data_IF_510110845646
#
_entry.id   IF_510110845646
#
_cell.length_a   1.000
_cell.length_b   1.000
_cell.length_c   1.000
_cell.angle_alpha   90.00
_cell.angle_beta   90.00
_cell.angle_gamma   90.00
#
_symmetry.space_group_name_H-M   'P 1'
#
loop_
_entity.id
_entity.type
_entity.pdbx_description
1 polymer ?
#
# COMPACT_ATOMS: atom_id res chain seq x y z
N UNK A 1 17.52 -4.31 -6.53
CA UNK A 1 17.43 -4.65 -4.98
C UNK A 1 16.24 -5.49 -5.29
N UNK A 2 16.67 -6.78 -4.22
CA UNK A 2 15.70 -7.77 -3.72
C UNK A 2 15.77 -7.88 -2.56
N UNK A 3 14.29 -7.63 -1.21
CA UNK A 3 14.66 -7.85 0.19
C UNK A 3 13.06 -8.40 0.25
N UNK A 4 13.45 -9.29 1.94
CA UNK A 4 12.38 -9.76 2.07
C UNK A 4 12.57 -9.47 3.70
N UNK A 5 11.53 -9.30 4.30
CA UNK A 5 11.03 -8.72 5.69
C UNK A 5 9.97 -9.47 5.78
N UNK A 6 10.11 -10.14 7.46
CA UNK A 6 8.42 -10.13 8.11
C UNK A 6 9.05 -10.05 9.58
N UNK A 7 7.86 -9.61 9.46
CA UNK A 7 7.26 -9.02 10.67
C UNK A 7 5.88 -10.08 11.33
N UNK A 8 6.16 -10.88 12.31
CA UNK A 8 5.27 -12.20 13.13
C UNK A 8 4.60 -12.76 11.16
N UNK A 9 3.77 -12.60 11.57
CA UNK A 9 2.75 -13.60 10.07
C UNK A 9 2.56 -12.21 8.82
N UNK A 10 3.05 -11.03 8.85
CA UNK A 10 2.96 -10.16 7.99
C UNK A 10 4.35 -10.42 7.29
N UNK A 11 4.36 -10.80 5.71
CA UNK A 11 5.85 -10.82 5.12
C UNK A 11 5.42 -10.10 3.96
N UNK A 12 6.45 -9.35 3.89
CA UNK A 12 6.79 -7.65 2.11
C UNK A 12 8.06 -7.91 1.61
N UNK A 13 8.02 -8.55 0.47
CA UNK A 13 8.96 -8.79 -0.84
C UNK A 13 8.79 -7.72 -1.40
N UNK A 14 10.18 -6.85 -1.61
CA UNK A 14 10.68 -5.73 -2.00
C UNK A 14 11.28 -5.97 -3.15
N UNK A 15 10.79 -5.80 -4.66
CA UNK A 15 11.73 -5.77 -5.92
C UNK A 15 11.78 -4.72 -6.24
N UNK A 16 12.81 -4.04 -6.81
CA UNK A 16 13.53 -2.43 -7.05
C UNK A 16 13.44 -2.88 -8.58
N UNK A 17 12.95 -1.64 -9.73
CA UNK A 17 13.58 -1.09 -10.76
C UNK A 17 13.78 0.26 -10.82
N UNK A 18 14.17 0.65 -11.84
CA UNK A 18 14.63 2.08 -12.20
C UNK A 18 13.66 2.50 -11.78
N UNK A 19 12.83 2.68 -12.27
CA UNK A 19 11.09 3.85 -11.99
C UNK A 19 10.22 2.64 -11.21
N UNK A 20 10.18 1.81 -10.78
CA UNK A 20 8.80 1.37 -9.76
C UNK A 20 9.52 0.10 -9.54
N UNK A 21 8.93 0.19 -8.03
CA UNK A 21 8.94 -0.40 -6.77
C UNK A 21 7.85 -1.70 -6.92
N UNK A 22 8.50 -2.97 -7.17
CA UNK A 22 7.05 -4.25 -6.77
C UNK A 22 6.87 -4.41 -5.29
N UNK A 23 5.97 -4.55 -4.99
CA UNK A 23 5.94 -4.84 -3.31
C UNK A 23 5.08 -6.35 -3.40
N UNK A 24 5.69 -7.26 -2.62
CA UNK A 24 4.56 -8.45 -2.53
C UNK A 24 4.27 -8.51 -1.31
N UNK A 25 3.22 -8.57 -0.58
CA UNK A 25 2.86 -8.50 0.70
C UNK A 25 1.93 -10.04 1.02
N UNK A 26 1.81 -10.77 1.94
CA UNK A 26 1.45 -11.91 2.48
C UNK A 26 0.96 -11.68 3.58
N UNK A 27 -0.49 -12.13 4.04
CA UNK A 27 -0.78 -12.49 5.22
C UNK A 27 -1.86 -13.38 5.15
N UNK A 28 -1.88 -14.54 6.45
CA UNK A 28 -2.17 -15.54 6.38
C UNK A 28 -4.13 -15.45 6.14
N UNK A 29 -4.63 -16.16 5.67
CA UNK A 29 -6.14 -16.36 5.17
C UNK A 29 -6.75 -15.63 6.61
N UNK A 30 -6.43 -16.91 7.68
CA UNK A 30 -7.30 -16.59 9.17
C UNK A 30 -6.78 -15.10 9.62
N UNK A 31 -6.16 -14.27 9.56
CA UNK A 31 -6.09 -12.65 9.29
C UNK A 31 -6.46 -11.80 8.81
N UNK A 32 -7.39 -12.24 7.37
CA UNK A 32 -7.76 -11.40 6.45
C UNK A 32 -9.01 -11.66 6.68
N UNK A 33 -9.95 -11.43 7.62
CA UNK A 33 -11.11 -11.16 8.36
C UNK A 33 -11.34 -9.73 8.10
N UNK A 34 -11.85 -9.00 7.59
CA UNK A 34 -12.28 -7.49 7.34
C UNK A 34 -10.82 -6.45 6.97
N UNK A 35 -9.74 -7.81 6.64
CA UNK A 35 -9.00 -6.62 5.58
C UNK A 35 -9.16 -6.35 4.40
N UNK A 36 -9.17 -5.38 4.45
CA UNK A 36 -9.47 -4.11 3.16
C UNK A 36 -8.43 -3.78 1.61
N UNK A 37 -6.74 -4.26 2.51
CA UNK A 37 -5.71 -3.88 1.52
C UNK A 37 -4.62 -3.26 2.45
N UNK A 38 -3.75 -2.43 2.24
CA UNK A 38 -2.57 -2.37 2.71
C UNK A 38 -2.27 -0.68 2.20
N UNK A 39 -1.79 -0.27 3.34
CA UNK A 39 -1.15 1.58 3.20
C UNK A 39 -0.21 1.54 3.33
N UNK A 40 0.19 2.39 2.06
CA UNK A 40 2.03 2.84 2.14
C UNK A 40 2.49 4.03 2.56
N UNK A 41 3.19 4.44 3.36
CA UNK A 41 3.83 5.46 3.98
C UNK A 41 5.60 5.03 3.19
N UNK A 42 5.72 6.90 2.57
CA UNK A 42 6.81 6.64 2.02
C UNK A 42 7.63 7.68 2.84
N UNK A 43 8.92 8.15 3.35
CA UNK A 43 9.46 8.68 3.83
C UNK A 43 10.84 8.83 2.41
N UNK A 44 10.69 9.99 2.30
CA UNK A 44 11.40 10.41 1.32
C UNK A 44 12.42 11.55 2.10
N UNK A 45 14.00 10.54 1.47
CA UNK A 45 15.26 11.26 2.91
C UNK A 45 16.12 12.34 1.94
N UNK A 46 15.28 12.78 0.94
CA UNK A 46 15.95 13.87 0.01
C UNK A 46 15.74 15.09 0.69
N UNK A 47 14.11 14.73 0.59
CA UNK A 47 13.30 16.08 1.10
C UNK A 47 12.80 16.42 2.52
N UNK A 48 12.87 14.92 3.39
CA UNK A 48 13.08 14.98 4.95
C UNK A 48 11.08 14.70 5.11
N UNK A 49 10.61 14.25 4.07
CA UNK A 49 9.14 14.35 3.78
C UNK A 49 8.66 12.95 4.34
N UNK A 50 7.42 12.66 5.24
CA UNK A 50 6.72 11.16 5.54
C UNK A 50 4.89 11.49 4.98
N UNK A 51 4.86 10.66 3.76
CA UNK A 51 3.22 11.02 3.70
C UNK A 51 2.70 9.71 2.70
N UNK A 52 1.81 9.35 2.95
CA UNK A 52 0.65 8.21 2.58
C UNK A 52 0.62 8.62 1.25
N UNK A 53 1.01 7.09 0.34
CA UNK A 53 1.06 7.31 -1.26
C UNK A 53 -0.69 7.07 -1.58
N UNK A 54 -1.00 7.48 -2.67
CA UNK A 54 -2.41 7.84 -3.19
C UNK A 54 -2.67 6.64 -4.24
N UNK A 55 -3.71 6.33 -4.49
CA UNK A 55 -4.31 5.18 -5.19
C UNK A 55 -5.36 5.60 -6.04
N UNK A 56 -6.13 4.70 -7.17
CA UNK A 56 -7.23 4.67 -7.90
C UNK A 56 -8.18 4.16 -7.29
N UNK A 57 -7.52 3.31 -6.12
CA UNK A 57 -8.84 2.33 -6.11
C UNK A 57 -9.61 2.94 -4.51
N UNK A 58 -10.71 2.72 -4.39
CA UNK A 58 -11.52 3.02 -3.28
C UNK A 58 -12.41 1.51 -3.26
N UNK A 59 -13.05 1.62 -2.01
CA UNK A 59 -13.90 1.06 -1.76
C UNK A 59 -15.88 1.38 -2.11
N UNK A 60 -16.57 1.29 -2.43
CA UNK A 60 -17.91 1.50 -2.47
C UNK A 60 -18.36 1.90 -1.18
N UNK A 61 -18.03 1.50 -0.21
CA UNK A 61 -18.76 1.61 1.04
C UNK A 61 -18.00 3.07 1.86
N UNK A 62 -17.20 3.33 1.20
CA UNK A 62 -16.54 4.67 1.40
C UNK A 62 -16.48 5.85 0.47
N UNK A 63 -16.41 5.28 -0.81
CA UNK A 63 -17.02 6.46 -1.99
C UNK A 63 -18.15 5.79 -2.79
N UNK A 64 -19.00 5.69 -2.81
CA UNK A 64 -19.65 5.18 -3.86
C UNK A 64 -19.72 5.87 -5.37
N UNK A 65 -19.20 6.90 -5.64
CA UNK A 65 -18.93 7.28 -6.74
C UNK A 65 -18.08 8.01 -7.23
N UNK A 66 -16.90 7.15 -7.18
CA UNK A 66 -15.12 8.36 -7.31
C UNK A 66 -15.03 9.08 -8.43
N UNK A 67 -14.68 10.01 -8.51
CA UNK A 67 -14.62 10.79 -9.93
C UNK A 67 -13.83 10.03 -10.53
N UNK A 68 -13.64 9.46 -11.85
CA UNK A 68 -12.66 9.42 -12.80
C UNK A 68 -11.14 9.97 -12.27
N UNK A 69 -10.22 9.42 -12.25
CA UNK A 69 -8.80 9.86 -12.50
C UNK A 69 -8.44 10.72 -11.11
N UNK A 70 -9.10 10.51 -10.01
CA UNK A 70 -9.22 10.95 -8.80
C UNK A 70 -8.46 10.53 -8.37
N UNK A 71 -6.81 10.45 -7.26
CA UNK A 71 -6.40 9.64 -6.58
C UNK A 71 -7.09 10.01 -4.92
N UNK A 72 -6.80 8.70 -4.14
CA UNK A 72 -7.02 8.97 -2.98
C UNK A 72 -6.29 8.34 -1.80
N UNK A 73 -6.03 8.73 -0.73
CA UNK A 73 -5.24 8.24 -0.09
C UNK A 73 -4.92 6.50 0.24
N UNK A 74 -3.82 6.31 0.54
CA UNK A 74 -3.93 4.47 0.78
C UNK A 74 -3.77 4.55 2.36
N UNK A 75 -4.10 5.65 3.09
CA UNK A 75 -4.13 5.24 4.92
C UNK A 75 -6.18 5.50 4.77
N UNK A 76 -7.16 6.03 3.98
CA UNK A 76 -7.98 6.39 4.00
C UNK A 76 -8.92 5.31 3.48
N UNK A 77 -7.92 4.68 1.59
CA UNK A 77 -8.43 3.73 1.30
C UNK A 77 -7.27 2.74 0.71
N UNK A 78 -7.05 1.95 1.27
CA UNK A 78 -6.46 0.87 1.74
C UNK A 78 -6.18 -0.49 0.68
#
# INVERSE_FOLDING_TARGET
MRNKEQKGELSVQAITGTHVVLLGMNLPEQNCPGLLGFALRREDHTEGEKYWLSGYKTFKSVEPFPPPGLLYSTRQHP
#
